data_IF_641104961999
#
_entry.id   IF_641104961999
#
_cell.length_a   1.000
_cell.length_b   1.000
_cell.length_c   1.000
_cell.angle_alpha   90.00
_cell.angle_beta   90.00
_cell.angle_gamma   90.00
#
_symmetry.space_group_name_H-M   'P 1'
#
loop_
_entity.id
_entity.type
_entity.pdbx_description
1 polymer ?
#
# COMPACT_ATOMS: atom_id res chain seq x y z
N UNK A 1 -49.32 -35.27 9.44
CA UNK A 1 -48.33 -34.38 10.27
C UNK A 1 -46.89 -34.57 9.58
N UNK A 2 -46.59 -33.46 8.25
CA UNK A 2 -45.38 -33.61 7.84
C UNK A 2 -44.87 -31.96 7.36
N UNK A 3 -45.75 -30.90 7.99
CA UNK A 3 -45.72 -29.49 7.61
C UNK A 3 -44.86 -28.52 8.21
N UNK A 4 -44.17 -29.46 9.56
CA UNK A 4 -43.60 -28.57 10.49
C UNK A 4 -41.74 -28.80 10.48
N UNK A 5 -41.18 -29.69 9.75
CA UNK A 5 -39.58 -30.09 9.67
C UNK A 5 -39.07 -29.36 8.53
N UNK A 6 -39.51 -29.11 7.51
CA UNK A 6 -39.54 -28.49 5.97
C UNK A 6 -39.23 -26.77 6.73
N UNK A 7 -39.93 -26.29 7.59
CA UNK A 7 -39.47 -24.57 7.67
C UNK A 7 -38.61 -24.41 8.41
N UNK A 8 -38.10 -25.73 9.37
CA UNK A 8 -37.05 -24.92 9.70
C UNK A 8 -35.63 -25.50 9.34
N UNK A 9 -35.11 -26.35 7.97
CA UNK A 9 -34.49 -26.70 7.47
C UNK A 9 -34.10 -25.11 6.53
N UNK A 10 -35.53 -24.60 6.29
CA UNK A 10 -34.95 -23.41 5.17
C UNK A 10 -34.35 -21.89 6.07
N UNK A 11 -34.15 -22.55 7.37
CA UNK A 11 -34.21 -20.97 8.30
C UNK A 11 -32.57 -21.34 8.95
N UNK A 12 -31.94 -22.38 8.49
CA UNK A 12 -30.64 -22.89 8.82
C UNK A 12 -29.42 -22.32 8.30
N UNK A 13 -29.82 -22.27 6.68
CA UNK A 13 -28.99 -22.05 5.43
C UNK A 13 -28.97 -20.71 5.06
N UNK A 14 -28.95 -19.46 5.70
CA UNK A 14 -28.61 -18.64 5.69
C UNK A 14 -27.65 -17.58 6.38
N UNK A 15 -26.90 -18.36 7.38
CA UNK A 15 -25.78 -17.62 7.81
C UNK A 15 -24.49 -17.74 7.03
N UNK A 16 -24.50 -17.12 5.63
CA UNK A 16 -23.55 -17.00 5.52
C UNK A 16 -22.00 -16.09 6.38
N UNK A 17 -21.45 -16.56 6.78
CA UNK A 17 -20.89 -16.17 8.14
C UNK A 17 -20.09 -14.53 7.26
N UNK A 18 -20.79 -13.68 8.12
CA UNK A 18 -20.02 -12.11 8.08
C UNK A 18 -18.76 -12.72 9.02
N UNK A 19 -17.23 -13.12 7.70
CA UNK A 19 -15.96 -12.71 7.91
C UNK A 19 -15.59 -11.86 8.26
N UNK A 20 -15.90 -10.81 9.26
CA UNK A 20 -15.64 -9.77 9.87
C UNK A 20 -14.35 -10.12 10.11
N UNK A 21 -13.08 -9.90 9.89
CA UNK A 21 -11.89 -10.18 10.73
C UNK A 21 -11.77 -9.60 12.08
N UNK A 22 -11.81 -10.40 12.77
CA UNK A 22 -12.04 -10.43 13.88
C UNK A 22 -10.80 -9.67 15.04
N UNK A 23 -10.88 -8.21 14.64
CA UNK A 23 -9.47 -7.49 15.28
C UNK A 23 -9.77 -7.55 16.73
N UNK A 24 -8.41 -8.50 17.09
CA UNK A 24 -7.75 -7.98 18.64
C UNK A 24 -7.50 -6.45 19.18
N UNK A 25 -7.71 -5.89 20.12
CA UNK A 25 -7.03 -4.43 20.39
C UNK A 25 -5.60 -4.48 20.15
N UNK A 26 -5.48 -3.46 19.23
CA UNK A 26 -4.24 -2.86 18.59
C UNK A 26 -2.94 -2.48 19.71
N UNK A 27 -2.48 -3.44 19.51
CA UNK A 27 -0.95 -3.46 20.62
C UNK A 27 0.51 -2.99 19.61
N UNK A 28 0.08 -1.56 19.86
CA UNK A 28 1.31 -0.84 18.98
C UNK A 28 2.91 -1.01 19.31
N UNK A 29 3.04 -1.72 20.27
CA UNK A 29 4.30 -2.34 20.65
C UNK A 29 4.98 -3.46 20.04
N UNK A 30 3.93 -4.05 19.49
CA UNK A 30 4.46 -5.47 18.13
C UNK A 30 4.29 -4.90 16.54
N UNK A 31 4.09 -3.49 16.14
CA UNK A 31 3.86 -3.35 15.06
C UNK A 31 5.94 -2.96 14.91
N UNK A 32 5.82 -3.27 13.76
CA UNK A 32 6.68 -2.54 13.10
C UNK A 32 7.42 -1.71 13.26
N UNK A 33 8.90 -0.66 12.72
CA UNK A 33 8.74 0.62 13.11
C UNK A 33 8.17 1.66 11.77
N UNK A 34 7.26 2.34 12.92
CA UNK A 34 6.44 3.26 11.88
C UNK A 34 7.77 3.95 10.76
N UNK A 35 7.32 4.30 9.38
CA UNK A 35 8.30 4.76 8.59
C UNK A 35 8.37 6.24 8.49
N UNK A 36 9.33 6.84 8.43
CA UNK A 36 9.45 7.82 8.55
C UNK A 36 9.08 8.47 7.89
N UNK A 37 9.32 7.79 6.12
CA UNK A 37 9.55 8.67 4.65
C UNK A 37 8.89 7.27 4.29
N UNK A 38 7.56 7.52 3.28
CA UNK A 38 7.67 6.39 2.72
C UNK A 38 7.78 7.20 0.81
N UNK A 39 7.86 6.07 0.38
CA UNK A 39 8.11 6.37 -1.49
C UNK A 39 7.27 6.98 -1.79
N UNK A 40 5.59 6.49 -1.59
CA UNK A 40 4.34 6.96 -1.99
C UNK A 40 3.48 7.28 -0.43
N UNK A 41 2.35 6.45 -0.36
CA UNK A 41 1.48 6.68 0.69
C UNK A 41 1.90 5.72 2.10
N UNK A 42 1.01 6.11 2.84
CA UNK A 42 1.18 4.72 4.23
C UNK A 42 0.03 3.98 3.95
N UNK A 43 0.15 3.66 4.41
CA UNK A 43 -0.74 2.13 4.58
C UNK A 43 -0.77 1.42 5.74
N UNK A 44 -2.23 0.99 6.31
CA UNK A 44 -2.33 -0.33 7.60
C UNK A 44 -2.87 -0.84 7.19
N UNK A 45 -3.08 -2.02 8.15
CA UNK A 45 -3.37 -3.90 8.25
C UNK A 45 -4.80 -3.27 8.20
N UNK A 46 -5.27 -4.29 8.02
CA UNK A 46 -7.25 -4.55 7.95
C UNK A 46 -7.35 -3.94 9.38
N UNK A 47 -7.06 -4.54 10.56
CA UNK A 47 -7.27 -3.53 12.14
C UNK A 47 -7.08 -1.95 11.63
N UNK A 48 -6.37 -1.98 10.84
CA UNK A 48 -6.39 -0.20 11.07
C UNK A 48 -4.84 0.29 12.31
N UNK A 49 -4.13 -1.07 12.91
CA UNK A 49 -3.38 -0.89 13.81
C UNK A 49 -1.73 -0.60 13.73
N UNK A 50 -0.96 -1.21 12.63
CA UNK A 50 0.09 -1.02 12.57
C UNK A 50 0.36 -0.14 11.15
N UNK A 51 1.45 0.93 11.32
CA UNK A 51 2.01 1.66 9.74
C UNK A 51 2.53 1.29 9.19
N UNK A 52 2.79 0.70 8.01
CA UNK A 52 4.05 0.71 7.26
C UNK A 52 3.52 1.56 5.58
N UNK A 53 4.61 1.09 4.84
CA UNK A 53 4.40 2.04 3.48
C UNK A 53 3.76 1.05 2.78
N UNK A 54 2.71 2.31 1.74
CA UNK A 54 2.27 1.38 0.43
C UNK A 54 2.84 0.61 -0.24
N UNK A 55 3.07 -0.48 -1.44
CA UNK A 55 3.87 -0.89 -2.04
C UNK A 55 3.65 -0.26 -3.07
N UNK A 56 4.89 -0.10 -3.45
CA UNK A 56 4.86 0.44 -4.83
C UNK A 56 4.97 -0.85 -6.41
N UNK A 57 5.14 0.30 -7.50
CA UNK A 57 5.28 -0.51 -8.71
C UNK A 57 5.90 -1.95 -8.80
N UNK A 58 5.69 -2.89 -8.99
CA UNK A 58 6.42 -4.38 -9.13
C UNK A 58 6.49 -5.01 -7.67
N UNK A 59 6.40 -4.44 -6.79
CA UNK A 59 6.53 -4.95 -5.63
C UNK A 59 5.51 -6.15 -5.16
N UNK A 60 5.90 -7.38 -4.57
CA UNK A 60 4.56 -8.15 -4.19
C UNK A 60 3.32 -7.90 -2.85
N UNK A 61 2.27 -8.04 -3.32
CA UNK A 61 1.15 -7.25 -2.28
C UNK A 61 0.13 -8.79 -2.48
N UNK A 62 -0.59 -8.38 -1.03
CA UNK A 62 -1.81 -9.57 -1.18
C UNK A 62 -1.14 -10.60 0.04
N UNK A 63 -0.69 -11.94 0.31
CA UNK A 63 -0.56 -12.46 1.02
C UNK A 63 -1.88 -12.70 2.05
N UNK A 64 -1.52 -14.02 3.07
CA UNK A 64 -2.21 -14.45 3.90
C UNK A 64 -2.53 -12.99 4.79
N UNK A 65 -3.90 -12.63 5.13
CA UNK A 65 -4.85 -11.36 5.70
C UNK A 65 -3.83 -10.20 5.56
N UNK A 66 -3.20 -9.96 4.09
CA UNK A 66 -2.57 -8.60 3.47
C UNK A 66 -1.45 -8.89 4.33
N UNK A 67 -0.61 -9.13 4.98
CA UNK A 67 0.81 -9.18 5.39
C UNK A 67 2.13 -8.61 4.30
N UNK A 68 1.39 -8.98 3.32
CA UNK A 68 2.95 -8.20 2.15
C UNK A 68 1.87 -6.85 1.87
N UNK A 69 1.09 -6.80 2.46
CA UNK A 69 1.01 -5.41 2.20
C UNK A 69 -0.10 -4.86 0.85
N UNK A 70 -0.72 -3.78 1.20
CA UNK A 70 -1.26 -2.95 0.08
C UNK A 70 -0.93 -2.09 -0.86
N UNK A 71 -0.98 -1.91 -2.31
CA UNK A 71 -0.38 -1.54 -2.93
C UNK A 71 -0.91 0.26 -2.84
N UNK A 72 -0.34 1.10 -3.68
CA UNK A 72 -0.51 2.63 -3.45
C UNK A 72 -1.90 2.47 -4.68
N UNK A 73 -2.21 4.00 -3.76
CA UNK A 73 -3.49 4.20 -4.99
C UNK A 73 -3.43 4.06 -6.35
N UNK A 74 -2.28 4.25 -7.10
CA UNK A 74 -2.19 4.29 -8.21
C UNK A 74 -2.00 3.07 -9.19
N UNK A 75 -2.11 1.96 -8.10
CA UNK A 75 -1.39 0.65 -8.07
C UNK A 75 -2.50 0.08 -8.03
N UNK A 76 -2.63 -1.71 -8.24
CA UNK A 76 -3.82 -2.54 -7.94
C UNK A 76 -2.91 -3.69 -7.24
N UNK A 77 -3.27 -4.42 -6.97
CA UNK A 77 -2.57 -6.09 -6.45
C UNK A 77 -3.44 -6.58 -7.57
N UNK A 78 -2.33 -7.07 -8.66
CA UNK A 78 -2.65 -8.06 -9.51
C UNK A 78 -2.58 -9.58 -9.41
N UNK A 79 -3.02 -10.62 -9.56
CA UNK A 79 -2.57 -11.53 -9.47
C UNK A 79 -1.12 -12.08 -10.46
N UNK A 80 -0.59 -12.80 -10.50
CA UNK A 80 0.83 -13.43 -10.95
C UNK A 80 0.76 -13.38 -12.71
N UNK A 81 -0.69 -13.79 -12.99
CA UNK A 81 -0.93 -13.95 -14.25
C UNK A 81 -1.53 -12.43 -14.92
N UNK A 82 -1.44 -11.65 -13.90
CA UNK A 82 -2.17 -10.47 -14.03
C UNK A 82 -3.53 -10.05 -14.83
N UNK A 83 -4.32 -10.78 -15.01
CA UNK A 83 -5.42 -10.57 -15.84
C UNK A 83 -7.16 -10.15 -14.45
N UNK A 84 -6.06 -9.87 -13.19
CA UNK A 84 -7.32 -9.32 -12.33
C UNK A 84 -6.32 -9.24 -11.21
N UNK A 85 -7.88 -8.91 -9.84
CA UNK A 85 -7.02 -8.94 -8.62
C UNK A 85 -6.56 -9.67 -8.36
N UNK A 86 -5.68 -10.02 -7.39
CA UNK A 86 -5.58 -11.15 -6.76
C UNK A 86 -6.45 -11.07 -5.40
N UNK A 87 -6.64 -12.90 -5.67
CA UNK A 87 -7.92 -13.18 -4.67
C UNK A 87 -6.28 -13.63 -3.15
N UNK A 88 -6.85 -12.98 -2.33
CA UNK A 88 -6.11 -13.79 -0.96
C UNK A 88 -6.53 -15.44 -0.60
N UNK A 89 -5.84 -16.05 -0.13
CA UNK A 89 -4.41 -15.81 0.31
C UNK A 89 -3.15 -15.36 -0.31
N UNK A 90 -3.70 -15.50 -1.53
CA UNK A 90 -2.63 -15.40 -2.31
C UNK A 90 -1.58 -14.15 -2.84
N UNK A 91 -0.82 -14.26 -3.41
CA UNK A 91 0.40 -13.25 -3.61
C UNK A 91 0.05 -12.48 -4.79
N UNK A 92 0.23 -11.20 -4.84
CA UNK A 92 0.09 -10.41 -6.12
C UNK A 92 1.15 -9.77 -6.27
N UNK A 93 0.95 -9.28 -7.20
CA UNK A 93 2.08 -8.22 -7.32
C UNK A 93 1.16 -6.34 -7.73
N UNK A 94 1.61 -5.29 -7.42
CA UNK A 94 1.37 -3.76 -7.18
C UNK A 94 1.82 -3.62 -9.08
N UNK A 95 0.65 -3.58 -9.59
CA UNK A 95 0.67 -3.03 -11.06
C UNK A 95 -0.19 -1.98 -11.40
N UNK A 96 0.44 -0.99 -12.50
CA UNK A 96 -0.02 0.49 -12.83
C UNK A 96 -1.38 -0.28 -14.05
N UNK A 97 -2.58 -0.09 -13.15
CA UNK A 97 -3.78 0.02 -14.46
C UNK A 97 -3.92 1.66 -14.95
N UNK A 98 -3.85 1.62 -16.10
CA UNK A 98 -4.22 3.10 -16.92
C UNK A 98 -5.28 2.98 -16.34
N UNK A 99 -5.81 4.61 -16.32
CA UNK A 99 -7.05 5.13 -15.70
C UNK A 99 -8.10 5.13 -16.65
N UNK A 100 -8.87 3.33 -16.35
CA UNK A 100 -10.11 3.24 -17.09
C UNK A 100 -11.03 3.79 -15.50
N UNK A 101 -11.68 4.56 -16.32
CA UNK A 101 -12.24 5.90 -15.21
C UNK A 101 -13.32 5.39 -14.27
N UNK A 102 -13.60 3.57 -13.56
CA UNK A 102 -13.64 2.87 -12.55
C UNK A 102 -13.14 2.76 -11.55
N UNK A 103 -12.42 4.07 -11.40
CA UNK A 103 -11.29 4.37 -9.71
C UNK A 103 -12.78 4.79 -8.82
N UNK A 104 -12.88 3.28 -8.61
CA UNK A 104 -14.37 3.27 -7.33
C UNK A 104 -13.53 3.43 -6.60
N UNK A 105 -13.00 4.03 -6.02
CA UNK A 105 -12.10 4.19 -4.35
C UNK A 105 -12.65 2.98 -3.59
N UNK A 106 -11.67 2.34 -3.17
CA UNK A 106 -11.70 1.30 -1.87
C UNK A 106 -12.83 0.98 -1.18
N UNK A 107 -13.58 0.57 -1.27
CA UNK A 107 -14.62 -0.06 -0.42
C UNK A 107 -14.24 -1.56 0.20
N UNK A 108 -12.86 -1.72 0.35
CA UNK A 108 -12.43 -3.09 0.78
C UNK A 108 -12.88 -2.89 2.17
N UNK A 109 -13.62 -4.45 2.40
CA UNK A 109 -14.48 -4.82 3.14
C UNK A 109 -13.64 -5.28 4.37
N UNK A 110 -12.63 -5.73 4.26
CA UNK A 110 -11.44 -6.04 5.00
C UNK A 110 -10.50 -4.69 5.61
N UNK A 111 -11.07 -3.45 5.23
CA UNK A 111 -10.10 -2.65 5.62
C UNK A 111 -11.34 -1.74 6.69
N UNK A 112 -10.63 -0.89 7.38
CA UNK A 112 -11.78 0.00 8.45
C UNK A 112 -12.55 1.50 7.64
N UNK A 113 -12.91 1.59 7.91
CA UNK A 113 -13.67 2.90 7.19
C UNK A 113 -12.60 4.08 8.12
N UNK A 114 -11.88 5.08 7.15
CA UNK A 114 -11.70 6.27 7.18
C UNK A 114 -12.14 7.22 6.68
N UNK A 115 -12.50 8.65 7.54
CA UNK A 115 -13.69 9.71 7.14
C UNK A 115 -11.97 10.75 6.64
N UNK A 116 -12.05 11.15 6.32
CA UNK A 116 -11.30 12.49 5.63
C UNK A 116 -11.33 13.29 4.19
N UNK A 117 -11.12 14.19 3.87
CA UNK A 117 -11.65 15.51 2.80
C UNK A 117 -9.94 15.57 2.04
N UNK A 118 -10.35 15.58 0.62
CA UNK A 118 -9.73 15.84 -0.54
C UNK A 118 -10.79 17.04 -1.24
N UNK A 119 -9.27 17.94 -1.80
CA UNK A 119 -9.82 19.05 -2.73
C UNK A 119 -10.16 18.33 -3.99
N UNK A 120 -11.39 18.65 -4.56
CA UNK A 120 -11.80 18.26 -5.97
C UNK A 120 -12.61 19.83 -6.80
N UNK A 121 -11.92 19.73 -8.03
CA UNK A 121 -12.58 20.49 -8.97
C UNK A 121 -12.47 21.95 -7.96
N UNK A 122 -11.24 22.59 -6.92
CA UNK A 122 -11.70 23.33 -6.24
C UNK A 122 -12.69 23.67 -4.80
N UNK A 123 -13.27 22.48 -4.39
CA UNK A 123 -14.20 22.30 -3.61
C UNK A 123 -13.69 21.11 -2.65
N UNK A 124 -14.04 21.09 -1.68
CA UNK A 124 -13.64 20.08 -0.64
C UNK A 124 -14.96 19.44 -0.35
N UNK A 125 -14.42 17.98 -0.95
CA UNK A 125 -15.00 16.55 -0.80
C UNK A 125 -14.73 15.60 0.04
N UNK A 126 -15.45 15.53 1.06
CA UNK A 126 -15.21 14.28 2.57
C UNK A 126 -15.80 13.86 2.03
N UNK A 127 -15.33 12.40 2.21
CA UNK A 127 -16.50 11.15 2.92
C UNK A 127 -16.13 10.40 4.02
N UNK A 128 -16.46 8.75 3.86
CA UNK A 128 -15.69 8.15 4.50
C UNK A 128 -15.62 7.04 3.57
N UNK A 129 -14.46 6.50 3.55
CA UNK A 129 -14.63 4.94 2.75
C UNK A 129 -13.74 3.73 3.95
N UNK A 130 -13.63 2.51 2.81
CA UNK A 130 -12.97 1.40 3.45
C UNK A 130 -11.39 1.40 2.52
N UNK A 131 -10.91 2.03 3.32
CA UNK A 131 -9.00 1.99 2.49
C UNK A 131 -8.32 1.68 4.15
N UNK A 132 -7.62 1.14 3.56
CA UNK A 132 -5.73 0.36 4.17
C UNK A 132 -5.12 1.59 3.79
N UNK A 133 -4.97 1.91 2.52
CA UNK A 133 -4.04 3.11 2.22
C UNK A 133 -4.44 4.50 2.32
N UNK A 134 -3.15 5.35 3.03
CA UNK A 134 -4.02 6.75 3.13
C UNK A 134 -4.20 7.80 2.14
N UNK A 135 -5.51 8.16 1.67
CA UNK A 135 -6.00 8.41 0.84
C UNK A 135 -6.46 9.94 1.18
N UNK A 136 -6.59 10.70 1.41
CA UNK A 136 -7.12 11.85 2.19
C UNK A 136 -5.91 12.40 2.43
N UNK A 137 -6.11 14.35 1.86
CA UNK A 137 -5.05 15.06 2.17
C UNK A 137 -5.56 15.72 3.43
N UNK A 138 -6.78 16.09 3.90
CA UNK A 138 -7.22 16.53 4.98
C UNK A 138 -7.78 15.70 5.84
N UNK A 139 -7.72 15.62 7.36
CA UNK A 139 -8.58 15.16 8.59
C UNK A 139 -10.07 15.62 8.05
N UNK A 140 -10.02 17.16 8.03
CA UNK A 140 -11.59 17.41 8.55
C UNK A 140 -11.76 18.64 7.26
N UNK A 141 -12.76 18.58 6.67
CA UNK A 141 -13.09 19.49 6.59
C UNK A 141 -12.70 21.39 6.46
N UNK A 142 -12.76 22.02 7.47
CA UNK A 142 -12.14 22.83 8.30
C UNK A 142 -10.67 22.89 7.48
N UNK A 143 -9.97 22.12 7.56
CA UNK A 143 -8.46 22.25 7.56
C UNK A 143 -8.60 22.22 5.84
N UNK A 144 -9.35 21.05 5.17
CA UNK A 144 -9.55 21.23 3.76
C UNK A 144 -9.48 22.61 3.26
N UNK A 145 -10.99 23.36 3.89
CA UNK A 145 -11.08 24.59 3.46
C UNK A 145 -10.16 25.86 3.19
N UNK A 146 -9.65 25.25 4.73
CA UNK A 146 -8.71 26.51 5.12
C UNK A 146 -7.43 26.39 4.09
N UNK A 147 -7.21 25.58 3.19
CA UNK A 147 -6.06 25.08 2.20
C UNK A 147 -6.27 24.67 0.88
N UNK A 148 -7.79 25.59 0.87
CA UNK A 148 -8.33 25.33 -0.78
C UNK A 148 -8.25 27.13 -1.11
N UNK A 149 -7.38 27.72 -1.67
CA UNK A 149 -6.34 28.77 -2.44
C UNK A 149 -7.79 29.69 -3.29
N UNK A 150 -9.10 29.11 -3.25
CA UNK A 150 -9.75 29.87 -3.79
C UNK A 150 -10.38 30.95 -3.29
N UNK A 151 -10.48 31.25 -2.07
CA UNK A 151 -11.01 32.22 -0.93
C UNK A 151 -10.20 33.34 -0.56
N UNK A 152 -9.74 33.94 -1.44
CA UNK A 152 -9.34 35.36 -1.30
C UNK A 152 -10.26 35.94 -0.44
N UNK A 153 -9.74 35.85 0.71
CA UNK A 153 -9.81 36.93 2.34
C UNK A 153 -8.49 37.65 2.25
N UNK A 154 -8.55 38.58 2.67
CA UNK A 154 -7.52 39.52 2.77
C UNK A 154 -6.67 39.21 4.37
N UNK A 155 -5.58 38.57 4.38
CA UNK A 155 -4.90 38.12 5.65
C UNK A 155 -4.95 39.03 6.75
N UNK A 156 -5.70 38.81 7.78
CA UNK A 156 -5.91 39.42 9.03
C UNK A 156 -5.21 38.37 9.74
N UNK A 157 -3.72 38.89 9.94
CA UNK A 157 -3.37 37.99 11.28
C UNK A 157 -1.79 38.87 11.39
N UNK A 158 -1.29 39.80 12.60
CA UNK A 158 -0.01 40.13 12.60
C UNK A 158 0.79 39.11 12.80
N UNK A 159 2.04 39.03 11.58
CA UNK A 159 3.31 38.46 11.87
C UNK A 159 3.58 38.92 13.05
N UNK A 160 3.68 38.21 14.26
CA UNK A 160 4.66 38.73 15.60
C UNK A 160 5.61 38.10 15.01
N UNK A 161 6.80 38.47 14.77
CA UNK A 161 8.27 38.38 14.62
C UNK A 161 8.48 37.48 15.60
N UNK A 162 8.36 35.95 15.99
CA UNK A 162 8.86 35.63 16.66
C UNK A 162 10.79 35.76 16.66
N UNK A 163 11.11 36.27 17.59
CA UNK A 163 12.85 35.99 17.42
C UNK A 163 13.14 34.56 17.16
N UNK A 164 14.02 34.59 16.23
CA UNK A 164 14.93 33.30 16.09
C UNK A 164 15.77 32.94 17.49
N UNK A 165 15.72 32.90 18.27
CA UNK A 165 16.42 31.89 19.23
C UNK A 165 17.20 31.04 18.13
N UNK A 166 18.45 30.71 18.75
CA UNK A 166 19.36 29.07 18.57
C UNK A 166 18.20 28.15 18.74
N UNK A 167 17.11 27.48 18.61
CA UNK A 167 16.72 26.36 18.80
C UNK A 167 17.39 25.60 18.50
N UNK A 168 18.31 24.41 18.96
CA UNK A 168 18.79 23.66 18.14
C UNK A 168 17.41 22.18 18.40
N UNK A 169 17.04 21.67 17.71
CA UNK A 169 16.59 20.55 17.93
C UNK A 169 17.02 19.41 17.20
N UNK A 170 17.59 18.60 18.09
CA UNK A 170 18.27 17.68 17.83
C UNK A 170 17.07 16.05 18.44
N UNK A 171 16.73 15.49 17.23
CA UNK A 171 16.43 14.31 16.79
C UNK A 171 16.98 13.30 16.51
N UNK A 172 17.13 12.11 17.50
CA UNK A 172 17.76 11.08 16.61
C UNK A 172 17.88 9.65 17.72
N UNK A 173 18.16 8.62 17.41
CA UNK A 173 18.27 7.47 18.29
C UNK A 173 19.16 6.45 18.28
N UNK A 174 19.40 5.73 19.41
CA UNK A 174 20.53 5.09 20.00
C UNK A 174 20.20 3.91 20.08
N UNK A 175 21.06 2.66 20.17
CA UNK A 175 20.81 0.88 20.42
C UNK A 175 21.16 0.66 22.01
N UNK A 176 20.03 0.82 22.73
CA UNK A 176 19.89 0.58 24.33
C UNK A 176 19.32 -0.47 24.37
N UNK A 177 20.05 -1.77 24.95
CA UNK A 177 19.67 -2.93 25.39
C UNK A 177 19.00 -3.90 24.43
N UNK A 178 19.69 -3.42 22.94
CA UNK A 178 18.84 -4.74 21.69
C UNK A 178 17.86 -3.82 21.44
N UNK A 179 17.13 -2.87 21.59
CA UNK A 179 16.17 -2.20 20.89
C UNK A 179 16.83 -0.40 20.58
N UNK A 180 15.77 0.04 19.70
CA UNK A 180 16.11 1.46 19.01
C UNK A 180 15.25 2.10 19.33
N UNK A 181 16.25 2.91 20.44
CA UNK A 181 15.19 4.48 21.38
C UNK A 181 15.40 5.78 21.02
N UNK A 182 14.21 6.21 20.25
CA UNK A 182 14.34 7.76 19.61
C UNK A 182 14.05 8.70 20.61
N UNK A 183 14.36 9.76 20.65
CA UNK A 183 14.36 10.88 21.53
C UNK A 183 14.62 12.03 20.65
N UNK A 184 14.03 13.22 21.03
CA UNK A 184 13.84 14.95 20.43
C UNK A 184 14.38 15.72 22.09
N UNK A 185 15.10 16.64 21.71
CA UNK A 185 15.84 17.24 22.98
C UNK A 185 16.12 18.72 22.11
N UNK A 186 16.04 19.55 22.58
CA UNK A 186 16.51 20.53 22.63
C UNK A 186 18.13 20.95 23.02
N UNK A 187 18.92 20.44 23.08
CA UNK A 187 20.05 20.79 23.72
C UNK A 187 20.92 20.70 22.29
N UNK A 188 21.67 21.49 22.37
CA UNK A 188 22.81 21.57 20.78
C UNK A 188 23.84 20.86 21.83
N UNK A 189 24.47 19.45 20.73
CA UNK A 189 25.16 18.73 21.53
C UNK A 189 24.55 16.93 22.13
N UNK A 190 23.54 16.92 21.64
CA UNK A 190 23.02 15.32 21.71
C UNK A 190 23.51 14.94 20.77
N UNK A 191 24.59 13.51 20.61
CA UNK A 191 24.86 12.54 19.86
C UNK A 191 24.19 11.70 19.63
N UNK A 192 23.24 11.31 19.08
CA UNK A 192 22.40 10.29 18.45
C UNK A 192 23.11 9.52 17.74
N UNK A 193 23.65 8.18 18.05
CA UNK A 193 24.25 7.62 17.15
C UNK A 193 23.91 7.05 15.74
N UNK A 194 22.42 7.44 15.81
CA UNK A 194 21.54 7.24 14.36
C UNK A 194 20.91 8.77 14.03
N UNK A 195 20.88 9.01 12.74
CA UNK A 195 19.97 10.12 12.36
C UNK A 195 18.18 9.90 12.73
N UNK A 196 17.75 8.60 12.20
CA UNK A 196 16.89 8.18 12.26
C UNK A 196 16.28 6.63 13.05
N UNK A 197 15.01 6.50 13.08
CA UNK A 197 14.53 5.59 13.70
C UNK A 197 14.96 3.86 12.86
N UNK A 198 14.53 4.27 11.76
CA UNK A 198 14.77 3.39 10.22
C UNK A 198 16.62 2.89 10.47
N UNK A 199 17.25 3.88 10.35
CA UNK A 199 19.02 3.65 10.47
C UNK A 199 19.43 2.66 11.68
N UNK A 200 18.65 2.99 12.69
CA UNK A 200 19.04 2.22 14.30
C UNK A 200 18.50 1.14 14.10
N UNK A 201 17.08 0.78 13.34
CA UNK A 201 16.82 -0.56 13.24
C UNK A 201 17.67 -1.37 11.91
N UNK A 202 17.51 -1.04 11.07
CA UNK A 202 18.56 -1.62 9.72
C UNK A 202 19.89 -1.96 10.74
N UNK A 203 20.48 -0.81 11.57
CA UNK A 203 21.85 -1.87 12.34
C UNK A 203 21.55 -2.55 13.14
N UNK A 204 20.44 -2.53 13.95
CA UNK A 204 20.35 -3.51 14.76
C UNK A 204 20.21 -4.75 13.92
N UNK A 205 19.58 -4.74 13.31
CA UNK A 205 19.52 -6.20 12.09
C UNK A 205 20.14 -6.68 11.69
N UNK A 206 21.09 -5.62 10.99
CA UNK A 206 22.40 -6.01 10.18
C UNK A 206 23.28 -7.11 12.08
N UNK A 207 23.60 -6.55 12.92
CA UNK A 207 23.60 -7.01 14.11
C UNK A 207 22.89 -8.53 14.42
N UNK A 208 21.72 -8.85 13.89
CA UNK A 208 20.80 -9.91 14.51
C UNK A 208 21.13 -11.04 13.35
N UNK A 209 21.66 -10.63 11.75
CA UNK A 209 21.72 -11.33 10.70
C UNK A 209 23.30 -11.55 10.33
N UNK A 210 24.18 -11.18 11.45
CA UNK A 210 25.64 -11.62 11.27
C UNK A 210 25.76 -13.17 11.00
N UNK A 211 25.99 -13.34 10.24
CA UNK A 211 26.41 -15.44 10.05
C UNK A 211 24.70 -16.01 9.74
N UNK A 212 24.39 -15.22 9.18
CA UNK A 212 23.11 -15.82 9.03
C UNK A 212 23.68 -16.11 7.13
N UNK A 213 22.83 -17.31 6.91
CA UNK A 213 23.21 -17.72 5.62
C UNK A 213 21.58 -17.50 4.92
N UNK A 214 21.93 -16.56 3.88
CA UNK A 214 20.38 -16.61 3.35
C UNK A 214 20.86 -17.72 2.05
N UNK A 215 19.49 -18.10 1.35
CA UNK A 215 19.86 -18.95 0.30
C UNK A 215 19.99 -18.00 -0.68
N UNK A 216 20.94 -18.61 -1.78
CA UNK A 216 21.22 -17.85 -2.54
C UNK A 216 20.02 -16.91 -3.93
N UNK A 217 19.73 -16.17 -4.17
CA UNK A 217 18.95 -15.33 -5.10
C UNK A 217 19.21 -16.16 -6.78
N UNK A 218 17.72 -16.62 -7.23
CA UNK A 218 18.02 -17.06 -8.56
C UNK A 218 17.92 -16.01 -9.49
N UNK A 219 19.28 -16.35 -10.21
CA UNK A 219 19.31 -15.63 -11.58
C UNK A 219 18.15 -15.73 -12.42
N UNK A 220 16.95 -14.64 -12.18
CA UNK A 220 15.96 -15.01 -13.39
C UNK A 220 15.90 -14.28 -14.63
N UNK A 221 16.02 -15.01 -15.75
CA UNK A 221 15.63 -14.01 -16.90
C UNK A 221 14.61 -14.01 -17.32
N UNK A 222 13.49 -12.72 -17.31
CA UNK A 222 12.37 -12.93 -17.96
C UNK A 222 12.31 -12.49 -19.56
N UNK A 223 10.73 -12.56 -20.11
CA UNK A 223 10.34 -13.13 -21.06
C UNK A 223 10.17 -11.68 -21.54
N UNK A 224 10.53 -10.98 -23.11
CA UNK A 224 10.49 -9.64 -23.64
C UNK A 224 9.34 -8.62 -22.97
N UNK A 225 8.15 -9.58 -22.76
CA UNK A 225 7.09 -8.80 -22.81
C UNK A 225 6.08 -9.06 -20.82
N UNK A 226 7.56 -9.52 -20.23
CA UNK A 226 7.21 -9.84 -18.80
C UNK A 226 8.38 -9.13 -18.55
N UNK A 227 8.00 -8.88 -16.68
CA UNK A 227 9.42 -8.10 -15.86
C UNK A 227 9.59 -8.66 -14.97
N UNK A 228 10.65 -8.87 -14.15
CA UNK A 228 11.19 -9.41 -12.83
C UNK A 228 10.73 -8.29 -11.77
N UNK A 229 9.37 -9.19 -10.54
CA UNK A 229 9.31 -8.51 -9.71
C UNK A 229 10.54 -7.85 -8.73
N UNK A 230 10.56 -7.05 -7.75
CA UNK A 230 11.18 -6.82 -5.90
C UNK A 230 10.89 -8.07 -5.85
N UNK A 231 12.39 -8.13 -4.86
CA UNK A 231 12.33 -9.21 -3.71
C UNK A 231 10.96 -8.61 -2.65
N UNK A 232 10.79 -9.30 -1.41
CA UNK A 232 10.65 -8.99 -0.29
C UNK A 232 11.09 -9.48 0.65
N UNK A 233 11.59 -9.05 1.53
CA UNK A 233 11.84 -9.42 2.93
C UNK A 233 11.03 -8.95 4.08
N UNK A 234 10.54 -9.82 4.66
CA UNK A 234 9.53 -9.11 6.25
C UNK A 234 10.30 -8.48 6.90
N UNK A 235 9.52 -7.56 7.63
CA UNK A 235 10.34 -6.57 8.92
C UNK A 235 10.78 -7.72 9.96
N UNK A 236 11.72 -7.21 10.33
CA UNK A 236 12.82 -8.25 11.45
C UNK A 236 13.16 -9.60 10.69
N UNK A 237 13.21 -10.04 9.43
CA UNK A 237 13.71 -11.12 8.94
C UNK A 237 15.03 -10.68 8.17
N UNK A 238 16.36 -11.82 8.18
CA UNK A 238 17.13 -11.57 7.62
C UNK A 238 17.49 -11.79 6.37
N UNK A 239 16.40 -12.75 5.82
CA UNK A 239 16.56 -13.43 4.65
C UNK A 239 14.95 -13.49 3.73
N UNK A 240 15.05 -13.08 2.55
CA UNK A 240 14.11 -12.76 1.82
C UNK A 240 12.69 -13.69 1.54
N UNK A 241 11.66 -13.60 2.21
CA UNK A 241 10.85 -13.89 2.55
C UNK A 241 10.06 -14.29 0.72
N UNK A 242 10.18 -13.53 -0.17
CA UNK A 242 9.29 -13.53 -1.26
C UNK A 242 10.17 -13.26 -2.07
N UNK A 243 10.93 -14.38 -3.00
CA UNK A 243 11.79 -13.83 -3.87
C UNK A 243 10.92 -13.60 -5.03
N UNK A 244 11.86 -12.97 -5.96
CA UNK A 244 11.89 -12.65 -7.33
C UNK A 244 11.04 -13.22 -8.42
N UNK A 245 10.27 -12.98 -9.27
CA UNK A 245 9.62 -13.95 -9.91
C UNK A 245 9.00 -12.89 -11.55
N UNK A 246 8.72 -13.42 -11.90
CA UNK A 246 8.36 -13.09 -13.53
C UNK A 246 6.76 -12.68 -13.71
N UNK A 247 6.29 -11.57 -14.31
CA UNK A 247 4.98 -11.16 -13.99
C UNK A 247 4.59 -10.09 -15.00
N UNK A 248 3.61 -10.90 -16.30
CA UNK A 248 3.29 -9.49 -17.09
C UNK A 248 3.46 -8.56 -17.40
N UNK A 249 3.83 -7.89 -18.15
CA UNK A 249 4.11 -6.18 -18.25
C UNK A 249 3.20 -5.69 -19.30
N UNK A 250 2.01 -5.62 -19.30
CA UNK A 250 0.44 -5.53 -20.61
C UNK A 250 0.87 -3.74 -20.93
N UNK A 251 1.92 -2.93 -20.09
CA UNK A 251 2.17 -1.64 -20.73
C UNK A 251 3.16 -2.16 -22.36
N UNK A 252 3.48 -3.11 -22.32
CA UNK A 252 4.35 -3.27 -22.98
C UNK A 252 3.45 -3.81 -24.68
N UNK A 253 2.43 -4.11 -24.25
CA UNK A 253 1.44 -4.58 -25.43
C UNK A 253 1.04 -3.70 -26.51
N UNK A 254 0.89 -4.30 -27.64
CA UNK A 254 0.42 -3.38 -29.07
C UNK A 254 -1.13 -2.81 -28.36
N UNK A 255 -1.44 -1.41 -28.83
CA UNK A 255 -3.12 -0.46 -28.16
C UNK A 255 -2.84 -0.36 -30.10
N UNK A 256 -4.28 0.01 -29.99
CA UNK A 256 -4.71 0.54 -31.61
C UNK A 256 -4.33 1.89 -31.39
N UNK A 257 -4.45 2.59 -32.63
CA UNK A 257 -4.23 3.67 -32.73
C UNK A 257 -5.69 4.29 -32.18
N UNK A 258 -5.84 5.86 -32.27
CA UNK A 258 -7.06 6.59 -31.62
C UNK A 258 -7.94 6.45 -32.89
N UNK A 259 -9.10 6.39 -33.04
CA UNK A 259 -9.83 5.69 -34.46
C UNK A 259 -10.07 4.56 -35.19
N UNK A 260 -9.58 3.57 -34.03
CA UNK A 260 -9.58 2.05 -34.53
C UNK A 260 -10.07 1.25 -33.36
N UNK A 261 -10.61 0.16 -34.31
CA UNK A 261 -11.26 -0.98 -33.26
C UNK A 261 -10.65 -1.65 -33.09
N UNK A 262 -10.08 -2.75 -31.97
CA UNK A 262 -9.16 -3.67 -31.98
C UNK A 262 -10.56 -4.61 -32.34
N UNK A 263 -9.87 -5.90 -33.50
CA UNK A 263 -10.71 -7.49 -33.36
C UNK A 263 -9.79 -8.26 -33.09
N UNK A 264 -10.11 -9.21 -31.99
CA UNK A 264 -8.72 -10.02 -31.47
C UNK A 264 -9.57 -11.60 -32.41
N UNK A 265 -8.04 -11.63 -32.70
CA UNK A 265 -7.46 -12.84 -33.50
C UNK A 265 -7.62 -14.15 -32.35
N UNK A 266 -6.85 -13.69 -31.32
CA UNK A 266 -6.27 -14.54 -30.07
C UNK A 266 -6.06 -14.11 -29.01
N UNK A 267 -6.67 -14.77 -27.91
CA UNK A 267 -6.32 -14.09 -26.36
C UNK A 267 -5.51 -14.86 -25.79
N UNK A 268 -4.55 -13.94 -25.31
CA UNK A 268 -3.21 -14.26 -24.38
C UNK A 268 -3.52 -15.08 -23.15
N UNK A 269 -3.23 -16.17 -22.63
CA UNK A 269 -3.20 -16.25 -21.37
C UNK A 269 -2.79 -15.54 -20.39
N UNK A 270 -2.18 -14.56 -20.10
CA UNK A 270 -1.31 -13.22 -18.61
C UNK A 270 -0.35 -14.29 -18.03
N UNK A 271 0.29 -15.46 -19.10
CA UNK A 271 1.95 -16.28 -18.26
C UNK A 271 3.15 -15.62 -18.83
N UNK A 272 3.89 -15.00 -18.31
CA UNK A 272 4.76 -14.51 -18.41
C UNK A 272 5.44 -15.02 -19.53
N UNK A 273 5.69 -14.29 -20.90
CA UNK A 273 5.92 -14.94 -22.05
C UNK A 273 4.79 -14.74 -22.97
N UNK A 274 3.49 -14.63 -22.32
CA UNK A 274 2.37 -15.09 -23.35
C UNK A 274 1.53 -13.87 -22.85
N UNK A 275 1.66 -12.71 -22.77
CA UNK A 275 1.29 -11.69 -21.65
C UNK A 275 0.37 -10.81 -23.13
N UNK A 276 -0.11 -11.00 -24.49
CA UNK A 276 0.18 -10.00 -25.24
C UNK A 276 -1.30 -10.48 -25.71
N UNK A 277 -2.60 -10.16 -26.00
CA UNK A 277 -3.52 -10.76 -26.94
C UNK A 277 -2.84 -10.69 -28.49
N UNK A 278 -3.29 -11.42 -29.40
CA UNK A 278 -3.16 -10.84 -30.88
C UNK A 278 -4.38 -10.58 -31.75
N UNK A 279 -3.90 -9.59 -32.22
CA UNK A 279 -5.37 -8.70 -32.55
C UNK A 279 -4.76 -8.36 -34.50
N UNK A 280 -5.81 -7.50 -35.02
CA UNK A 280 -5.40 -6.34 -35.90
C UNK A 280 -6.70 -5.55 -35.39
N UNK A 281 -6.12 -4.00 -36.32
CA UNK A 281 -7.23 -2.93 -35.88
C UNK A 281 -7.60 -2.55 -36.91
N UNK A 282 -9.02 -2.31 -37.06
CA UNK A 282 -9.92 -1.72 -38.08
C UNK A 282 -10.30 -0.19 -37.92
N UNK A 283 -10.16 0.63 -39.15
CA UNK A 283 -10.97 1.90 -38.72
C UNK A 283 -12.49 1.59 -38.37
N UNK A 284 -12.71 2.71 -37.54
CA UNK A 284 -14.26 2.85 -37.21
C UNK A 284 -14.87 4.08 -38.07
#
# INVERSE_FOLDING_TARGET
MVSGMFFWLLLACAAEELVAFNCTECDTTKCPPSPISCPGRSARDPCGCCEHCARQEWEPCGGENWELGYCDLRYRCAALNGTGNVEIPDTGVCKYEGFTGDYWMDDDVNCPPVYGCQIRMGVCDCATIRTCVDYFSYIDDATCRKNNNFYMGPPSGSEEEVSVGEFCWNAGCDLVGGRCECSTNNQCGGHYKFSSQKECNDALLHVKCVGVLCPEPLKLDCPGDSVITKTYTAPGECCTTVPSFCTCNFGKCAKCPYGQTKVNVWNATGIPGDCCDKFYCVKT
#
